data_IF_607198164000
#
_entry.id   IF_607198164000
#
_cell.length_a   1.000
_cell.length_b   1.000
_cell.length_c   1.000
_cell.angle_alpha   90.00
_cell.angle_beta   90.00
_cell.angle_gamma   90.00
#
_symmetry.space_group_name_H-M   'P 1'
#
loop_
_entity.id
_entity.type
_entity.pdbx_description
1 polymer ?
#
# COMPACT_ATOMS: atom_id res chain seq x y z
N UNK A 1 25.47 11.31 20.05
CA UNK A 1 24.43 11.28 20.54
C UNK A 1 23.58 12.01 21.44
N UNK A 2 24.00 12.97 21.91
CA UNK A 2 22.67 13.98 22.95
C UNK A 2 21.44 14.31 21.81
N UNK A 3 21.79 14.03 20.62
CA UNK A 3 20.89 14.48 20.11
C UNK A 3 19.52 13.53 19.62
N UNK A 4 19.86 12.62 19.38
CA UNK A 4 19.31 10.88 19.36
C UNK A 4 18.47 10.49 20.34
N UNK A 5 19.30 11.18 21.51
CA UNK A 5 18.34 10.53 22.83
C UNK A 5 17.78 11.21 22.57
N UNK A 6 17.28 12.48 22.56
CA UNK A 6 16.27 13.43 22.73
C UNK A 6 15.20 13.10 21.67
N UNK A 7 15.21 12.75 20.34
CA UNK A 7 14.73 12.20 19.90
C UNK A 7 14.02 10.74 20.38
N UNK A 8 14.68 9.77 20.66
CA UNK A 8 14.20 8.13 21.50
C UNK A 8 13.13 9.13 22.65
N UNK A 9 13.23 9.67 23.79
CA UNK A 9 12.53 10.96 24.44
C UNK A 9 11.08 11.01 23.80
N UNK A 10 11.49 11.79 23.28
CA UNK A 10 10.31 12.63 22.19
C UNK A 10 9.28 11.25 21.24
N UNK A 11 9.59 10.16 21.28
CA UNK A 11 9.48 9.09 20.58
C UNK A 11 8.64 8.11 21.60
N UNK A 12 9.45 7.76 22.20
CA UNK A 12 8.68 6.87 23.49
C UNK A 12 8.17 7.19 24.54
N UNK A 13 8.94 8.42 25.11
CA UNK A 13 8.34 8.69 26.64
C UNK A 13 7.02 10.20 26.53
N UNK A 14 6.23 10.64 25.30
CA UNK A 14 5.32 11.50 25.13
C UNK A 14 3.83 10.55 25.31
N UNK A 15 2.56 11.38 25.34
CA UNK A 15 1.56 10.26 25.23
C UNK A 15 1.30 9.96 23.77
N UNK A 16 0.63 8.85 24.12
CA UNK A 16 0.11 7.97 22.55
C UNK A 16 -0.07 8.90 21.67
N UNK A 17 -0.89 10.00 21.82
CA UNK A 17 -1.77 10.88 20.51
C UNK A 17 -0.49 12.18 20.69
N UNK A 18 0.16 12.07 21.31
CA UNK A 18 1.41 13.33 21.17
C UNK A 18 2.36 12.45 20.17
N UNK A 19 2.67 11.25 20.52
CA UNK A 19 3.33 10.19 19.36
C UNK A 19 3.03 9.90 18.24
N UNK A 20 1.61 9.78 17.98
CA UNK A 20 0.81 9.73 16.49
C UNK A 20 0.32 10.78 15.93
N UNK A 21 0.67 12.16 16.30
CA UNK A 21 0.36 13.30 16.04
C UNK A 21 1.34 13.84 15.06
N UNK A 22 3.09 13.50 15.89
CA UNK A 22 4.13 14.05 15.41
C UNK A 22 4.85 12.70 14.11
N UNK A 23 3.70 11.53 13.94
CA UNK A 23 4.22 10.35 13.01
C UNK A 23 3.79 10.50 12.20
N UNK A 24 2.42 10.99 12.35
CA UNK A 24 1.37 10.44 10.77
C UNK A 24 1.72 12.28 10.60
N UNK A 25 1.78 13.13 11.53
CA UNK A 25 2.29 14.44 10.71
C UNK A 25 3.50 14.78 10.32
N UNK A 26 4.50 14.14 10.46
CA UNK A 26 5.65 14.25 9.92
C UNK A 26 5.74 13.10 8.26
N UNK A 27 5.02 12.07 8.93
CA UNK A 27 4.53 11.75 7.46
C UNK A 27 3.63 12.00 6.44
N UNK A 28 2.83 13.09 6.84
CA UNK A 28 2.13 13.44 5.69
C UNK A 28 2.59 15.19 5.10
N UNK A 29 3.79 15.62 6.02
CA UNK A 29 4.61 16.71 5.46
C UNK A 29 5.30 16.15 4.69
N UNK A 30 5.83 14.76 4.56
CA UNK A 30 6.73 13.98 3.69
C UNK A 30 6.28 14.04 2.60
N UNK A 31 4.89 13.13 2.41
CA UNK A 31 4.33 12.91 1.53
C UNK A 31 3.47 13.56 0.67
N UNK A 32 2.77 14.51 1.58
CA UNK A 32 1.65 15.26 0.98
C UNK A 32 0.51 14.15 0.39
N UNK A 33 -0.49 14.99 0.11
CA UNK A 33 -1.59 13.90 -0.38
C UNK A 33 -2.26 14.96 -1.98
N UNK A 34 -1.61 12.88 -2.58
CA UNK A 34 -2.23 13.57 -3.91
C UNK A 34 -3.02 12.38 -4.08
N UNK A 35 -4.00 13.06 -5.39
CA UNK A 35 -5.20 12.27 -6.09
C UNK A 35 -4.98 11.32 -7.49
N UNK A 36 -5.18 10.21 -7.30
CA UNK A 36 -4.69 9.05 -8.39
C UNK A 36 -4.71 9.94 -9.66
N UNK A 37 -4.56 10.17 -10.76
CA UNK A 37 -5.01 10.82 -11.85
C UNK A 37 -5.89 9.87 -13.12
N UNK A 38 -6.49 9.23 -12.86
CA UNK A 38 -7.27 8.71 -13.26
C UNK A 38 -8.96 8.23 -12.37
N UNK A 39 -8.95 9.01 -11.36
CA UNK A 39 -10.05 8.75 -10.06
C UNK A 39 -11.14 8.82 -11.10
N UNK A 40 -11.21 9.94 -11.70
CA UNK A 40 -12.42 10.08 -12.41
C UNK A 40 -13.28 9.42 -13.36
N UNK A 41 -11.83 8.18 -13.88
CA UNK A 41 -12.44 7.19 -14.47
C UNK A 41 -13.28 5.61 -13.26
N UNK A 42 -12.83 5.64 -12.36
CA UNK A 42 -13.30 5.29 -11.28
C UNK A 42 -14.53 5.86 -11.16
N UNK A 43 -14.94 7.20 -10.41
CA UNK A 43 -15.92 7.85 -10.30
C UNK A 43 -17.31 7.01 -11.36
N UNK A 44 -16.90 7.31 -12.24
CA UNK A 44 -17.50 7.61 -13.71
C UNK A 44 -18.18 5.70 -13.74
N UNK A 45 -17.41 4.79 -13.38
CA UNK A 45 -17.78 3.44 -12.86
C UNK A 45 -18.90 3.06 -12.20
N UNK A 46 -18.51 3.95 -10.67
CA UNK A 46 -19.58 4.18 -9.73
C UNK A 46 -20.86 4.40 -9.53
N UNK A 47 -21.06 5.57 -10.96
CA UNK A 47 -22.33 5.64 -11.66
C UNK A 47 -23.34 4.82 -11.88
N UNK A 48 -22.68 4.02 -12.50
CA UNK A 48 -23.56 2.36 -12.43
C UNK A 48 -22.31 0.72 -12.87
N UNK A 49 -22.53 0.90 -11.69
CA UNK A 49 -21.12 -0.67 -11.51
C UNK A 49 -21.62 -1.89 -12.49
N UNK A 50 -22.45 -2.04 -13.09
CA UNK A 50 -23.15 -2.99 -13.56
C UNK A 50 -23.10 -2.68 -15.09
N UNK A 51 -22.69 -1.57 -15.57
CA UNK A 51 -22.77 -0.66 -16.91
C UNK A 51 -20.62 -0.58 -17.53
N UNK A 52 -20.26 -1.14 -18.46
CA UNK A 52 -19.25 -0.59 -18.88
C UNK A 52 -18.89 0.68 -19.63
N UNK A 53 -18.38 2.18 -18.78
CA UNK A 53 -18.80 3.50 -19.47
C UNK A 53 -17.87 3.50 -20.14
N UNK A 54 -16.79 2.90 -20.77
CA UNK A 54 -15.93 2.81 -21.44
C UNK A 54 -15.85 2.67 -23.30
N UNK A 55 -15.48 3.65 -24.00
CA UNK A 55 -15.49 3.26 -25.21
C UNK A 55 -14.20 2.89 -25.72
N UNK A 56 -13.32 2.92 -25.23
CA UNK A 56 -11.72 2.26 -25.49
C UNK A 56 -11.40 1.11 -24.89
N UNK A 57 -11.57 -0.13 -24.96
CA UNK A 57 -11.02 -1.36 -24.65
C UNK A 57 -10.12 -1.46 -24.00
N UNK A 58 -9.00 0.00 -23.49
CA UNK A 58 -7.51 -0.49 -23.26
C UNK A 58 -7.89 0.47 -21.58
N UNK A 59 -9.03 0.65 -21.44
CA UNK A 59 -9.77 0.94 -19.99
C UNK A 59 -10.33 -0.37 -19.35
N UNK A 60 -10.89 -1.33 -20.20
CA UNK A 60 -11.58 -1.99 -19.21
C UNK A 60 -11.01 -2.61 -18.11
N UNK A 61 -9.95 -2.72 -17.97
CA UNK A 61 -8.93 -3.38 -17.06
C UNK A 61 -9.27 -2.82 -15.78
N UNK A 62 -10.21 -1.10 -15.24
CA UNK A 62 -10.05 -0.36 -14.35
C UNK A 62 -11.88 -1.14 -13.33
N UNK A 63 -12.76 -1.38 -14.28
CA UNK A 63 -13.69 -2.75 -13.88
C UNK A 63 -13.25 -3.83 -13.30
N UNK A 64 -12.16 -3.84 -12.95
CA UNK A 64 -11.73 -5.19 -12.31
C UNK A 64 -11.25 -4.64 -11.02
N UNK A 65 -11.50 -2.93 -10.78
CA UNK A 65 -11.73 -2.51 -9.43
C UNK A 65 -12.91 -2.28 -8.70
N UNK A 66 -13.91 -3.08 -9.36
CA UNK A 66 -15.63 -2.90 -9.19
C UNK A 66 -16.03 -2.72 -7.67
N UNK A 67 -15.14 -3.67 -6.40
CA UNK A 67 -15.77 -3.56 -5.21
C UNK A 67 -15.65 -1.79 -4.38
N UNK A 68 -14.80 -0.62 -4.70
CA UNK A 68 -14.68 0.04 -4.98
C UNK A 68 -15.82 0.96 -5.15
N UNK A 69 -16.19 1.60 -6.53
CA UNK A 69 -17.18 1.81 -7.28
C UNK A 69 -18.37 1.59 -6.55
N UNK A 70 -18.77 0.33 -6.56
CA UNK A 70 -19.77 -0.34 -5.97
C UNK A 70 -20.46 0.43 -4.62
N UNK A 71 -19.32 0.42 -3.67
CA UNK A 71 -19.45 1.03 -2.44
C UNK A 71 -20.03 2.86 -2.52
N UNK A 72 -18.91 3.49 -3.71
CA UNK A 72 -19.74 4.27 -4.01
C UNK A 72 -21.09 4.52 -4.47
N UNK A 73 -21.43 3.64 -5.20
CA UNK A 73 -22.75 3.39 -6.10
C UNK A 73 -23.71 3.17 -4.74
N UNK A 74 -23.65 2.94 -3.83
CA UNK A 74 -24.62 2.33 -2.60
C UNK A 74 -24.89 3.20 -1.91
N UNK A 75 -23.66 3.84 -1.38
CA UNK A 75 -23.69 5.33 -0.81
C UNK A 75 -23.85 6.66 -1.90
N UNK A 76 -24.11 6.26 -3.01
CA UNK A 76 -24.51 7.36 -4.03
C UNK A 76 -23.82 8.53 -4.06
N UNK A 77 -22.30 8.05 -3.98
CA UNK A 77 -21.14 9.13 -4.17
C UNK A 77 -20.57 9.00 -5.85
N UNK A 78 -21.67 9.37 -6.56
CA UNK A 78 -21.34 9.77 -7.92
C UNK A 78 -20.63 10.95 -8.43
N UNK A 79 -20.25 11.62 -7.73
CA UNK A 79 -19.48 13.02 -7.64
C UNK A 79 -18.17 12.76 -7.70
N UNK A 80 -16.87 13.41 -8.27
CA UNK A 80 -15.29 12.74 -8.24
C UNK A 80 -14.91 13.36 -6.45
N UNK A 81 -15.65 14.18 -6.20
CA UNK A 81 -15.61 14.57 -4.53
C UNK A 81 -15.50 13.43 -3.53
N UNK A 82 -16.51 13.29 -3.45
CA UNK A 82 -17.17 12.34 -3.06
C UNK A 82 -16.65 10.91 -3.20
N UNK A 83 -16.29 10.78 -4.46
CA UNK A 83 -15.07 9.10 -4.19
C UNK A 83 -14.15 9.28 -3.95
N UNK A 84 -13.28 10.80 -4.08
CA UNK A 84 -11.90 10.58 -3.15
C UNK A 84 -12.20 10.96 -1.66
N UNK A 85 -13.66 10.89 -1.13
CA UNK A 85 -13.56 10.99 0.01
C UNK A 85 -14.00 10.18 0.62
N UNK A 86 -14.39 9.06 0.13
CA UNK A 86 -14.64 7.07 0.24
C UNK A 86 -13.17 6.34 0.32
N UNK A 87 -12.34 6.90 -1.22
CA UNK A 87 -11.03 6.59 -0.90
C UNK A 87 -10.05 7.02 0.32
N UNK A 88 -10.24 8.46 0.21
CA UNK A 88 -9.60 8.86 1.62
C UNK A 88 -9.98 8.69 3.05
N UNK A 89 -11.25 8.01 3.39
CA UNK A 89 -11.80 7.24 4.31
C UNK A 89 -11.14 6.03 4.54
N UNK A 90 -10.94 4.72 3.17
CA UNK A 90 -10.27 4.07 3.38
C UNK A 90 -9.24 3.72 3.75
N UNK A 91 -8.19 4.70 3.32
CA UNK A 91 -6.70 5.22 3.58
C UNK A 91 -6.81 5.60 5.28
N UNK A 92 -7.40 6.07 5.31
CA UNK A 92 -7.91 6.26 6.84
C UNK A 92 -8.44 5.33 7.67
N UNK A 93 -9.07 4.61 7.61
CA UNK A 93 -9.66 3.43 8.21
C UNK A 93 -7.72 2.02 7.79
N UNK A 94 -7.61 1.67 7.11
CA UNK A 94 -6.29 1.21 6.91
C UNK A 94 -5.65 1.60 8.31
N UNK A 95 -4.90 2.72 8.10
CA UNK A 95 -4.34 3.61 9.14
C UNK A 95 -4.76 3.08 10.53
N UNK A 96 -5.57 3.75 10.79
CA UNK A 96 -6.92 3.30 12.48
C UNK A 96 -6.86 1.80 12.63
N UNK A 97 -7.07 1.24 11.55
CA UNK A 97 -7.17 -0.76 12.00
C UNK A 97 -5.42 -1.08 12.11
N UNK A 98 -4.17 -0.20 11.60
CA UNK A 98 -2.90 -1.00 11.58
C UNK A 98 -2.09 -0.03 13.19
N UNK A 99 -2.67 0.97 13.90
CA UNK A 99 -2.33 1.59 15.07
C UNK A 99 -3.08 0.96 16.06
N UNK A 100 -4.74 0.70 15.89
CA UNK A 100 -5.83 -0.23 16.61
C UNK A 100 -4.84 -2.05 16.69
N UNK A 101 -4.31 -2.25 15.81
CA UNK A 101 -3.50 -3.66 16.22
C UNK A 101 -2.72 -3.65 16.75
N UNK A 102 -1.99 -2.90 16.64
CA UNK A 102 -0.19 -2.05 17.51
C UNK A 102 -0.55 -2.49 18.85
N UNK A 103 -1.19 -1.58 19.08
CA UNK A 103 -1.53 -0.82 20.44
C UNK A 103 -2.53 -2.09 21.18
N UNK A 104 -2.88 -2.91 20.52
CA UNK A 104 -4.31 -4.03 21.36
C UNK A 104 -3.08 -5.68 20.55
N UNK A 105 -1.89 -5.34 20.69
CA UNK A 105 -1.12 -6.69 20.48
C UNK A 105 0.21 -6.59 21.17
N UNK A 106 0.80 -5.33 21.24
CA UNK A 106 1.82 -5.39 21.79
C UNK A 106 1.96 -4.23 22.85
N UNK A 107 3.03 -4.22 23.59
CA UNK A 107 3.09 -3.70 24.73
C UNK A 107 3.54 -2.08 23.98
N UNK A 108 3.34 -0.68 25.24
CA UNK A 108 3.57 0.38 24.17
C UNK A 108 5.01 1.24 23.64
N UNK A 109 6.03 0.28 24.23
CA UNK A 109 7.19 0.13 23.40
C UNK A 109 6.80 -0.35 22.09
N UNK A 110 6.86 -1.47 21.95
CA UNK A 110 6.71 -2.10 21.05
C UNK A 110 6.04 -1.95 19.65
N UNK A 111 4.57 -1.04 20.03
CA UNK A 111 3.77 -1.01 19.50
C UNK A 111 4.01 0.62 18.75
N UNK A 112 5.10 1.30 19.43
CA UNK A 112 5.57 2.38 18.90
C UNK A 112 6.68 2.12 17.97
N UNK A 113 7.56 1.54 18.06
CA UNK A 113 8.54 0.55 17.47
C UNK A 113 7.69 0.28 15.79
N UNK A 114 6.57 -0.41 16.07
CA UNK A 114 5.82 -0.93 14.76
C UNK A 114 5.39 0.42 14.35
N UNK A 115 4.67 1.05 14.43
CA UNK A 115 4.52 2.09 14.03
C UNK A 115 5.59 3.38 13.36
N UNK A 116 6.78 3.20 14.05
CA UNK A 116 7.99 3.84 13.65
C UNK A 116 8.23 3.09 11.94
N UNK A 117 8.55 1.79 12.53
CA UNK A 117 8.86 0.82 10.88
C UNK A 117 8.17 1.03 9.67
N UNK A 118 6.29 1.22 10.31
CA UNK A 118 5.69 1.09 9.35
C UNK A 118 5.50 2.69 8.34
N UNK A 119 5.59 3.81 9.36
CA UNK A 119 5.85 5.16 8.67
C UNK A 119 6.72 4.96 7.57
N UNK A 120 8.25 4.51 8.22
CA UNK A 120 9.49 4.05 7.52
C UNK A 120 8.82 3.38 6.15
N UNK A 121 8.01 3.00 5.82
CA UNK A 121 7.63 2.16 4.75
C UNK A 121 6.65 3.11 3.92
N UNK A 122 7.05 2.65 2.33
CA UNK A 122 6.49 3.63 1.48
C UNK A 122 4.89 3.42 1.75
N UNK A 123 4.47 1.91 2.01
CA UNK A 123 3.24 1.54 2.00
C UNK A 123 2.17 2.58 3.01
N UNK A 124 2.66 2.99 3.96
CA UNK A 124 2.02 3.88 4.72
C UNK A 124 1.61 4.88 3.92
N UNK A 125 2.50 5.68 2.70
CA UNK A 125 2.53 6.69 2.37
C UNK A 125 1.26 6.51 1.16
N UNK A 126 1.70 5.39 0.63
CA UNK A 126 0.85 5.41 -0.55
C UNK A 126 -0.75 5.41 -0.38
N UNK A 127 -1.31 5.24 0.51
CA UNK A 127 -2.73 5.46 0.83
C UNK A 127 -3.15 6.81 0.80
N UNK A 128 -2.08 7.94 0.75
CA UNK A 128 -2.35 9.19 0.88
C UNK A 128 -1.86 9.64 -0.25
N UNK A 129 -0.78 9.46 -0.79
CA UNK A 129 -0.08 10.15 -1.84
C UNK A 129 -0.70 9.50 -2.78
N UNK A 130 -1.59 8.71 -3.31
CA UNK A 130 -2.27 7.97 -4.24
C UNK A 130 -3.78 7.29 -3.87
N UNK A 131 -4.67 8.68 -3.60
CA UNK A 131 -5.78 8.13 -2.95
C UNK A 131 -6.72 7.71 -4.11
N UNK A 132 -6.68 6.27 -4.04
CA UNK A 132 -7.49 5.79 -5.22
C UNK A 132 -8.05 4.21 -4.46
N UNK A 133 -7.92 3.02 -5.52
CA UNK A 133 -8.06 1.70 -5.32
C UNK A 133 -7.20 1.51 -3.65
N UNK A 134 -5.55 1.92 -3.85
CA UNK A 134 -4.89 1.14 -3.24
C UNK A 134 -5.37 1.16 -1.00
N UNK A 135 -5.91 2.33 -1.19
CA UNK A 135 -6.70 2.00 0.01
C UNK A 135 -7.96 1.18 0.79
N UNK A 136 -8.15 0.73 -0.13
CA UNK A 136 -9.46 -0.44 -0.22
C UNK A 136 -8.66 -1.76 0.18
N UNK A 137 -7.41 -2.00 -0.72
CA UNK A 137 -6.92 -3.13 -1.17
C UNK A 137 -5.72 -3.11 0.05
N UNK A 138 -5.23 -2.01 0.43
CA UNK A 138 -4.73 -2.41 1.65
C UNK A 138 -5.19 -2.51 3.11
N UNK A 139 -6.33 -1.49 3.34
CA UNK A 139 -7.72 -2.08 4.14
C UNK A 139 -8.01 -3.84 4.38
N UNK A 140 -8.36 -4.27 3.53
CA UNK A 140 -9.08 -5.52 3.00
C UNK A 140 -7.45 -6.55 3.98
N UNK A 141 -6.52 -6.22 2.97
CA UNK A 141 -5.22 -6.91 3.35
C UNK A 141 -5.11 -6.96 4.69
N UNK A 142 -5.03 -5.80 5.64
CA UNK A 142 -4.71 -5.44 6.89
C UNK A 142 -5.73 -6.63 7.80
N UNK A 143 -6.71 -6.10 7.33
CA UNK A 143 -7.92 -7.36 7.65
C UNK A 143 -8.40 -8.52 7.77
N UNK A 144 -7.43 -9.03 6.43
CA UNK A 144 -7.45 -10.31 6.66
C UNK A 144 -6.21 -10.87 7.89
N UNK A 145 -4.97 -10.11 7.76
CA UNK A 145 -4.29 -10.48 9.08
C UNK A 145 -5.04 -10.12 10.56
N UNK A 146 -5.65 -9.56 10.34
CA UNK A 146 -6.52 -8.80 11.98
C UNK A 146 -7.28 -9.98 11.88
N UNK A 147 -7.45 -10.91 11.17
CA UNK A 147 -8.67 -12.27 11.18
C UNK A 147 -7.69 -13.40 10.84
N UNK A 148 -6.59 -13.37 10.92
CA UNK A 148 -6.05 -14.52 10.72
C UNK A 148 -6.72 -15.64 11.31
N UNK A 149 -7.07 -15.26 12.27
CA UNK A 149 -7.31 -16.88 13.30
C UNK A 149 -8.33 -17.74 13.00
N UNK A 150 -9.27 -17.00 12.21
CA UNK A 150 -10.20 -17.61 11.58
C UNK A 150 -10.43 -17.70 9.92
N UNK A 151 -9.79 -18.68 9.41
CA UNK A 151 -9.74 -18.85 7.91
C UNK A 151 -11.16 -18.85 6.97
N UNK A 152 -12.03 -18.86 7.60
CA UNK A 152 -13.50 -18.76 6.90
C UNK A 152 -13.75 -17.05 6.64
N UNK A 153 -13.56 -16.45 7.88
CA UNK A 153 -13.64 -14.97 7.87
C UNK A 153 -12.51 -14.38 6.99
N UNK A 154 -10.99 -14.70 7.13
CA UNK A 154 -10.11 -14.19 5.71
C UNK A 154 -10.64 -14.99 4.38
N UNK A 155 -11.38 -15.97 4.19
CA UNK A 155 -11.44 -16.20 2.98
C UNK A 155 -13.15 -15.30 2.20
N UNK A 156 -13.46 -14.96 3.25
CA UNK A 156 -14.33 -13.86 3.29
C UNK A 156 -14.20 -12.45 2.98
N UNK A 157 -12.91 -11.83 2.87
CA UNK A 157 -12.24 -10.48 2.82
C UNK A 157 -11.32 -10.85 1.67
N UNK A 158 -10.90 -11.76 1.75
CA UNK A 158 -10.25 -12.47 0.26
C UNK A 158 -10.98 -12.34 -0.76
N UNK A 159 -12.48 -12.77 -1.00
CA UNK A 159 -13.34 -12.46 -1.84
C UNK A 159 -13.79 -11.27 -2.57
N UNK A 160 -13.74 -10.41 -1.33
CA UNK A 160 -13.92 -8.86 -1.42
C UNK A 160 -12.52 -7.91 -1.90
N UNK A 161 -11.43 -8.45 -1.57
CA UNK A 161 -10.32 -7.97 -2.02
C UNK A 161 -9.79 -8.63 -3.82
N UNK A 162 -10.70 -9.76 -3.96
CA UNK A 162 -10.70 -10.68 -5.26
C UNK A 162 -11.46 -9.65 -6.15
N UNK A 163 -12.57 -9.10 -6.28
CA UNK A 163 -13.32 -7.91 -6.21
C UNK A 163 -12.72 -6.70 -6.54
N UNK A 164 -11.91 -6.48 -5.77
CA UNK A 164 -11.39 -4.63 -5.91
C UNK A 164 -9.98 -4.67 -6.47
N UNK A 165 -9.45 -5.98 -6.16
CA UNK A 165 -8.09 -5.90 -6.97
C UNK A 165 -7.31 -7.24 -6.98
N UNK A 166 -7.77 -7.82 -7.96
CA UNK A 166 -7.24 -9.46 -7.87
C UNK A 166 -5.74 -9.73 -7.97
N UNK A 167 -5.26 -8.77 -8.99
CA UNK A 167 -3.22 -9.03 -9.45
C UNK A 167 -2.78 -9.18 -8.17
N UNK A 168 -2.92 -7.58 -7.47
CA UNK A 168 -2.48 -7.38 -6.24
C UNK A 168 -2.51 -8.72 -4.80
N UNK A 169 -4.04 -8.66 -5.10
CA UNK A 169 -4.54 -9.35 -4.04
C UNK A 169 -4.12 -11.32 -3.42
N UNK A 170 -3.94 -11.25 -5.68
CA UNK A 170 -3.63 -12.95 -5.38
C UNK A 170 -2.00 -13.00 -5.48
N UNK A 171 -1.14 -11.95 -5.73
CA UNK A 171 0.64 -11.94 -5.85
C UNK A 171 0.79 -11.77 -4.11
N UNK A 172 0.08 -11.05 -3.31
CA UNK A 172 0.06 -10.66 -2.18
C UNK A 172 -0.23 -12.20 -1.24
N UNK A 173 -1.44 -12.57 -1.62
CA UNK A 173 -1.48 -13.64 -1.02
C UNK A 173 -0.82 -14.67 -0.95
N UNK A 174 -0.44 -14.85 -2.62
CA UNK A 174 0.50 -16.54 -2.79
C UNK A 174 1.46 -16.20 -2.34
N UNK A 175 2.51 -14.59 -2.42
CA UNK A 175 3.48 -14.23 -1.24
C UNK A 175 3.60 -14.67 -0.19
N UNK A 176 2.27 -14.63 0.92
CA UNK A 176 2.48 -14.83 2.09
C UNK A 176 2.04 -16.31 2.37
N UNK A 177 1.27 -16.96 1.21
CA UNK A 177 1.21 -18.31 1.72
C UNK A 177 2.64 -19.17 1.27
N UNK A 178 3.68 -18.92 0.54
CA UNK A 178 4.67 -19.23 0.12
C UNK A 178 5.51 -18.99 1.29
N UNK A 179 5.29 -17.63 1.91
CA UNK A 179 6.31 -17.59 3.54
C UNK A 179 5.84 -17.81 4.23
N UNK A 180 4.88 -18.03 4.59
CA UNK A 180 3.75 -19.29 5.41
C UNK A 180 4.40 -20.50 6.03
N UNK A 181 4.27 -20.92 4.49
CA UNK A 181 4.67 -22.88 4.00
C UNK A 181 6.50 -22.77 4.68
N UNK A 182 7.38 -21.94 3.99
CA UNK A 182 8.10 -22.11 4.41
C UNK A 182 8.67 -21.82 5.87
N UNK A 183 8.24 -20.54 6.45
CA UNK A 183 8.42 -20.50 8.13
C UNK A 183 7.68 -21.49 8.48
N UNK A 184 7.17 -22.50 8.67
CA UNK A 184 6.18 -23.66 9.19
C UNK A 184 7.49 -24.85 8.92
N UNK A 185 7.88 -24.84 8.10
CA UNK A 185 9.55 -25.97 7.97
C UNK A 185 10.30 -25.30 8.51
N UNK A 186 10.59 -24.16 8.85
CA UNK A 186 11.52 -23.72 9.94
C UNK A 186 11.47 -23.94 11.42
N UNK A 187 9.87 -24.19 11.51
CA UNK A 187 9.20 -24.20 13.16
C UNK A 187 9.37 -22.51 13.46
N UNK A 188 9.29 -21.66 12.80
CA UNK A 188 8.98 -20.17 13.15
C UNK A 188 7.25 -19.90 13.08
N UNK A 189 7.20 -19.68 13.74
CA UNK A 189 5.82 -19.49 14.31
C UNK A 189 5.30 -17.98 13.97
N UNK A 190 4.32 -17.62 12.95
CA UNK A 190 4.06 -16.78 12.32
C UNK A 190 2.31 -16.22 12.87
N UNK A 191 2.22 -14.52 12.43
CA UNK A 191 0.51 -14.22 12.89
C UNK A 191 -0.46 -15.02 12.12
N UNK A 192 0.08 -14.98 10.83
CA UNK A 192 -0.86 -15.94 9.76
C UNK A 192 -0.30 -17.21 9.82
N UNK A 193 -0.64 -17.94 9.92
CA UNK A 193 -0.88 -19.46 9.60
C UNK A 193 -1.12 -19.93 8.23
N UNK A 194 -0.65 -21.04 7.58
CA UNK A 194 -1.07 -21.35 6.10
C UNK A 194 -2.11 -21.55 5.50
N UNK A 195 -3.04 -22.05 6.80
CA UNK A 195 -4.42 -22.36 6.54
C UNK A 195 -5.53 -20.79 6.03
N UNK A 196 -4.91 -19.81 7.03
CA UNK A 196 -5.55 -18.18 6.45
C UNK A 196 -4.79 -18.18 5.27
N UNK A 197 -3.51 -18.14 5.18
CA UNK A 197 -3.12 -17.72 3.78
C UNK A 197 -3.46 -18.31 2.91
N UNK A 198 -3.52 -19.31 2.84
CA UNK A 198 -4.88 -20.43 1.60
C UNK A 198 -6.21 -20.02 1.55
N UNK A 199 -6.78 -19.57 2.60
CA UNK A 199 -7.95 -19.02 2.73
C UNK A 199 -8.19 -17.24 2.06
N UNK A 200 -7.47 -17.07 2.66
CA UNK A 200 -7.06 -15.37 1.36
C UNK A 200 -7.03 -15.74 -0.04
N UNK A 201 -6.24 -16.28 -0.21
CA UNK A 201 -6.09 -16.67 -1.87
C UNK A 201 -6.91 -17.55 -2.74
N UNK A 202 -7.79 -18.60 -2.11
CA UNK A 202 -8.68 -19.03 -2.22
C UNK A 202 -10.39 -18.17 -2.93
N UNK A 203 -9.94 -16.92 -1.43
CA UNK A 203 -10.99 -16.04 -1.10
C UNK A 203 -10.76 -15.18 -2.41
N UNK A 204 -9.86 -14.80 -3.04
CA UNK A 204 -9.15 -13.19 -4.25
C UNK A 204 -9.45 -14.35 -5.04
N UNK A 205 -9.70 -15.65 -5.44
CA UNK A 205 -9.85 -16.46 -6.76
C UNK A 205 -11.31 -16.34 -6.91
N UNK A 206 -12.26 -16.53 -5.65
CA UNK A 206 -13.55 -17.35 -6.16
C UNK A 206 -14.17 -15.54 -6.06
N UNK A 207 -13.63 -14.37 -5.66
CA UNK A 207 -13.93 -12.93 -5.55
C UNK A 207 -14.05 -12.57 -7.27
N UNK A 208 -12.49 -12.75 -8.12
CA UNK A 208 -12.27 -12.46 -9.34
C UNK A 208 -13.61 -13.42 -10.18
N UNK A 209 -13.96 -14.76 -9.84
CA UNK A 209 -14.77 -15.69 -10.29
C UNK A 209 -16.24 -14.61 -10.29
N UNK A 210 -16.85 -14.54 -9.18
CA UNK A 210 -17.77 -14.18 -8.72
C UNK A 210 -18.16 -12.37 -9.52
N UNK A 211 -16.78 -11.49 -9.54
CA UNK A 211 -16.78 -10.35 -10.29
C UNK A 211 -17.03 -11.01 -12.04
N UNK A 212 -16.48 -11.91 -12.15
CA UNK A 212 -17.08 -12.54 -13.46
C UNK A 212 -18.10 -12.83 -13.72
N UNK A 213 -18.63 -13.32 -12.33
CA UNK A 213 -20.33 -13.54 -12.99
C UNK A 213 -20.92 -12.61 -12.85
N UNK A 214 -20.98 -11.64 -12.18
CA UNK A 214 -21.35 -10.11 -12.25
C UNK A 214 -21.96 -9.32 -13.33
N UNK A 215 -20.33 -9.48 -14.18
CA UNK A 215 -20.18 -8.37 -15.25
C UNK A 215 -20.90 -9.30 -16.11
N UNK A 216 -21.01 -10.57 -16.22
CA UNK A 216 -21.31 -11.68 -17.38
C UNK A 216 -22.91 -11.41 -17.29
N UNK A 217 -23.42 -11.81 -16.26
CA UNK A 217 -24.91 -11.69 -15.59
C UNK A 217 -25.50 -10.20 -16.42
N UNK A 218 -24.62 -8.65 -15.93
CA UNK A 218 -25.15 -7.78 -16.50
C UNK A 218 -24.89 -7.69 -17.90
N UNK A 219 -24.50 -8.30 -18.97
CA UNK A 219 -24.23 -7.95 -20.03
C UNK A 219 -22.67 -7.19 -20.46
N UNK A 220 -21.83 -6.83 -19.45
CA UNK A 220 -20.43 -6.35 -19.37
C UNK A 220 -19.95 -6.80 -19.86
N UNK A 221 -19.74 -6.36 -21.55
CA UNK A 221 -18.48 -7.11 -22.22
C UNK A 221 -16.97 -6.70 -21.62
N UNK A 222 -15.94 -7.09 -21.22
CA UNK A 222 -14.64 -6.63 -20.70
C UNK A 222 -13.54 -7.62 -21.95
N UNK A 223 -13.18 -6.47 -22.89
CA UNK A 223 -12.49 -6.74 -24.05
C UNK A 223 -10.85 -6.99 -23.91
N UNK A 224 -10.97 -5.97 -22.73
CA UNK A 224 -9.23 -6.06 -22.08
C UNK A 224 -9.15 -5.78 -21.10
N UNK A 225 -8.23 -6.89 -20.57
CA UNK A 225 -7.53 -7.05 -18.72
C UNK A 225 -6.03 -6.60 -19.01
N UNK A 226 -5.89 -6.59 -17.49
CA UNK A 226 -4.14 -6.03 -17.28
C UNK A 226 -3.40 -6.75 -17.94
N UNK A 227 -3.49 -7.77 -18.29
CA UNK A 227 -2.41 -8.81 -18.67
C UNK A 227 -2.15 -8.44 -20.51
N UNK A 228 -3.34 -8.25 -21.08
CA UNK A 228 -3.69 -7.53 -22.61
C UNK A 228 -2.76 -6.06 -22.27
N UNK A 229 -3.15 -5.03 -21.36
CA UNK A 229 -2.67 -3.66 -21.26
C UNK A 229 -0.63 -3.86 -21.12
N UNK A 230 -0.08 -5.50 -20.26
CA UNK A 230 0.96 -5.24 -20.04
C UNK A 230 1.29 -5.95 -21.44
N UNK A 231 1.12 -6.76 -21.93
CA UNK A 231 2.03 -7.52 -23.25
C UNK A 231 1.77 -6.13 -24.42
N UNK A 232 0.94 -4.77 -24.26
CA UNK A 232 0.90 -4.17 -25.59
C UNK A 232 1.91 -2.87 -24.72
N UNK A 233 2.24 -2.41 -23.38
CA UNK A 233 3.20 -1.93 -22.18
C UNK A 233 4.40 -2.46 -22.02
N UNK A 234 5.00 -4.19 -22.26
CA UNK A 234 5.75 -4.46 -21.76
C UNK A 234 7.00 -3.80 -22.31
N UNK A 235 7.66 -3.66 -23.50
CA UNK A 235 8.50 -2.86 -23.61
C UNK A 235 8.71 -1.63 -22.96
N UNK A 236 8.01 -0.89 -22.53
CA UNK A 236 8.18 0.41 -22.06
C UNK A 236 8.23 0.81 -20.95
N UNK A 237 7.35 -0.65 -19.92
CA UNK A 237 7.79 -1.30 -18.30
C UNK A 237 9.30 -1.78 -18.06
N UNK A 238 9.79 -2.53 -19.30
CA UNK A 238 11.22 -3.05 -19.54
C UNK A 238 12.16 -1.53 -19.50
N UNK A 239 11.42 -0.80 -20.49
CA UNK A 239 12.58 0.33 -20.44
C UNK A 239 12.85 1.21 -19.10
N UNK A 240 11.55 1.36 -18.38
CA UNK A 240 11.17 2.49 -17.46
C UNK A 240 12.35 1.30 -15.72
N UNK A 241 12.10 0.43 -16.38
CA UNK A 241 12.73 -0.59 -15.17
C UNK A 241 14.77 -0.53 -14.99
N UNK A 242 14.70 -0.72 -16.15
CA UNK A 242 16.39 -0.97 -16.74
C UNK A 242 17.05 0.26 -16.95
N UNK A 243 16.27 1.82 -17.07
CA UNK A 243 16.85 2.70 -16.64
C UNK A 243 17.25 3.37 -15.56
N UNK A 244 16.06 3.36 -14.93
CA UNK A 244 16.08 3.62 -13.33
C UNK A 244 16.31 2.64 -12.29
N UNK A 245 17.14 1.32 -12.23
CA UNK A 245 16.53 0.13 -11.44
C UNK A 245 16.57 0.46 -10.02
N UNK A 246 18.04 1.40 -9.68
CA UNK A 246 18.10 1.96 -8.47
C UNK A 246 16.99 2.95 -7.65
N UNK A 247 16.53 3.87 -8.54
CA UNK A 247 15.65 4.32 -7.96
C UNK A 247 14.49 3.54 -7.72
N UNK A 248 13.89 2.71 -8.63
CA UNK A 248 13.39 2.05 -8.28
C UNK A 248 13.23 1.25 -7.54
N UNK A 249 14.33 0.48 -6.93
CA UNK A 249 14.18 -0.58 -6.17
C UNK A 249 14.22 0.13 -4.89
N UNK A 250 15.00 1.33 -4.76
CA UNK A 250 15.31 1.88 -3.15
C UNK A 250 13.38 2.44 -3.28
N UNK A 251 12.67 3.01 -3.93
CA UNK A 251 11.57 3.20 -3.98
C UNK A 251 10.52 2.51 -3.14
N UNK A 252 10.88 1.07 -3.02
CA UNK A 252 10.17 0.54 -2.92
C UNK A 252 9.95 0.16 -1.23
N UNK A 253 10.97 -0.10 -0.55
CA UNK A 253 10.61 0.07 0.80
C UNK A 253 11.30 1.45 1.60
N UNK A 254 11.82 1.90 0.52
CA UNK A 254 12.93 3.40 0.82
C UNK A 254 13.79 3.21 2.16
N UNK A 255 13.90 3.74 3.38
CA UNK A 255 14.44 3.26 4.62
C UNK A 255 14.34 2.07 5.23
N UNK A 256 13.17 1.32 4.55
CA UNK A 256 12.73 -0.18 4.98
C UNK A 256 13.80 -1.27 4.65
N UNK A 257 14.66 -0.39 3.91
CA UNK A 257 16.02 -1.34 3.25
C UNK A 257 17.01 -1.92 4.72
N UNK A 258 16.91 -0.80 5.59
CA UNK A 258 17.93 -1.17 6.95
C UNK A 258 16.83 -1.82 7.58
N UNK A 259 15.70 -1.64 7.74
CA UNK A 259 14.91 -3.07 8.26
C UNK A 259 15.52 -4.19 8.11
N UNK A 260 15.42 -4.36 6.69
CA UNK A 260 15.06 -5.41 5.80
C UNK A 260 16.96 -6.09 6.04
N UNK A 261 17.93 -5.46 5.80
CA UNK A 261 19.28 -5.87 6.15
C UNK A 261 19.38 -6.20 8.12
N UNK A 262 18.46 -5.71 9.01
CA UNK A 262 18.56 -5.55 10.57
C UNK A 262 18.36 -7.20 10.20
N UNK A 263 16.69 -7.68 9.56
CA UNK A 263 16.21 -8.38 9.50
C UNK A 263 16.79 -9.93 9.03
N UNK A 264 17.95 -9.46 8.37
CA UNK A 264 19.01 -10.48 7.74
C UNK A 264 19.81 -10.89 8.61
N UNK A 265 20.36 -10.30 9.91
CA UNK A 265 20.87 -10.80 11.06
C UNK A 265 20.06 -12.23 11.61
N UNK A 266 18.78 -12.41 11.74
CA UNK A 266 18.51 -13.78 12.13
C UNK A 266 18.77 -15.13 10.92
N UNK A 267 19.96 -14.84 9.87
CA UNK A 267 20.43 -15.58 9.18
C UNK A 267 18.74 -16.70 8.49
N UNK A 268 19.56 -17.71 8.87
CA UNK A 268 18.22 -19.17 7.68
C UNK A 268 16.98 -18.55 8.42
N UNK A 269 16.92 -17.97 9.30
CA UNK A 269 15.25 -17.64 9.97
C UNK A 269 14.96 -16.71 8.96
N UNK A 270 15.82 -16.04 8.49
CA UNK A 270 15.09 -14.50 7.70
C UNK A 270 14.67 -15.09 5.90
N UNK A 271 14.88 -16.30 5.60
CA UNK A 271 14.63 -17.06 4.34
C UNK A 271 13.71 -17.27 4.35
N UNK A 272 11.92 -17.03 4.93
CA UNK A 272 10.92 -17.29 4.55
C UNK A 272 10.65 -15.60 4.23
N UNK A 273 11.34 -14.99 5.09
CA UNK A 273 10.85 -13.13 4.26
C UNK A 273 11.69 -13.47 2.53
N UNK A 274 12.56 -13.40 2.76
CA UNK A 274 13.63 -12.86 1.90
C UNK A 274 13.22 -13.95 0.38
N UNK A 275 12.93 -15.20 0.41
CA UNK A 275 12.88 -15.74 -0.61
C UNK A 275 11.60 -15.04 -1.47
N UNK A 276 10.32 -15.02 -0.97
CA UNK A 276 9.39 -14.65 -1.52
C UNK A 276 8.98 -12.91 -2.09
N UNK A 277 9.84 -12.22 -1.04
CA UNK A 277 10.33 -11.51 -1.31
C UNK A 277 10.37 -10.97 -2.82
N UNK A 278 11.98 -11.24 -2.90
CA UNK A 278 12.70 -11.62 -4.01
C UNK A 278 12.29 -12.30 -5.45
N UNK A 279 10.81 -13.22 -5.14
CA UNK A 279 10.07 -13.67 -6.24
C UNK A 279 9.26 -11.78 -6.53
N UNK A 280 8.71 -11.60 -5.24
CA UNK A 280 7.88 -10.38 -5.99
C UNK A 280 8.60 -9.32 -6.12
N UNK A 281 9.84 -9.02 -5.70
CA UNK A 281 10.51 -7.90 -6.95
C UNK A 281 10.80 -8.11 -8.35
N UNK A 282 10.78 -9.64 -8.58
CA UNK A 282 10.74 -9.66 -10.10
C UNK A 282 9.51 -9.30 -10.77
N UNK A 283 8.25 -8.57 -10.14
CA UNK A 283 7.69 -7.51 -10.79
C UNK A 283 7.92 -6.36 -10.85
N UNK A 284 9.07 -5.74 -10.94
CA UNK A 284 9.38 -4.36 -10.59
C UNK A 284 9.66 -4.19 -12.57
N UNK A 285 10.36 -4.73 -13.17
CA UNK A 285 10.12 -4.90 -14.76
C UNK A 285 9.20 -4.65 -14.93
N UNK A 286 7.65 -5.49 -14.38
CA UNK A 286 6.24 -5.51 -15.14
C UNK A 286 5.22 -4.45 -15.05
N UNK A 287 5.40 -3.94 -13.80
CA UNK A 287 4.97 -2.68 -13.51
C UNK A 287 5.29 -1.41 -13.86
N UNK A 288 4.13 -0.62 -14.42
CA UNK A 288 3.95 0.71 -15.18
C UNK A 288 4.49 1.91 -13.65
N UNK A 289 3.90 1.27 -12.16
CA UNK A 289 3.39 2.39 -11.29
C UNK A 289 4.52 1.08 -10.12
N UNK A 290 5.81 1.38 -10.03
CA UNK A 290 6.55 0.18 -9.69
C UNK A 290 6.28 0.64 -7.79
N UNK A 291 6.53 1.28 -7.26
CA UNK A 291 6.37 1.67 -5.91
C UNK A 291 4.96 0.74 -5.59
N UNK A 292 3.72 1.62 -6.12
CA UNK A 292 2.04 1.80 -5.98
C UNK A 292 2.23 -0.05 -5.67
N UNK A 293 2.74 -0.83 -6.83
CA UNK A 293 2.31 -2.28 -6.81
C UNK A 293 2.98 -2.93 -5.81
N UNK A 294 4.30 -2.65 -5.76
CA UNK A 294 5.06 -3.60 -4.67
C UNK A 294 4.89 -3.36 -3.18
N UNK A 295 4.66 -1.99 -2.81
CA UNK A 295 4.08 -1.69 -1.81
C UNK A 295 3.35 -2.33 -1.20
N UNK A 296 2.16 -2.84 -1.81
CA UNK A 296 0.84 -3.49 -1.86
C UNK A 296 0.86 -4.90 -1.86
N UNK A 297 1.57 -5.56 -2.96
CA UNK A 297 1.68 -7.01 -2.83
C UNK A 297 2.79 -7.43 -1.97
N UNK A 298 3.60 -6.40 -1.53
CA UNK A 298 4.23 -7.06 0.11
C UNK A 298 4.20 -6.30 1.26
N UNK A 299 3.39 -6.11 0.98
CA UNK A 299 2.35 -5.68 2.49
C UNK A 299 1.95 -6.61 3.89
N UNK A 300 1.34 -7.61 3.29
CA UNK A 300 1.38 -8.75 4.18
C UNK A 300 2.57 -9.70 4.59
N UNK A 301 3.46 -9.78 4.08
CA UNK A 301 5.04 -10.25 4.00
C UNK A 301 5.54 -9.09 5.39
N UNK A 302 5.96 -8.10 4.67
CA UNK A 302 6.16 -6.88 5.65
C UNK A 302 5.82 -6.98 7.12
N UNK A 303 4.12 -6.92 7.34
CA UNK A 303 3.29 -7.35 8.13
C UNK A 303 3.79 -8.07 9.03
N UNK A 304 3.83 -9.27 8.58
CA UNK A 304 4.29 -10.32 9.69
C UNK A 304 5.33 -10.94 9.91
N UNK A 305 6.32 -10.59 9.02
CA UNK A 305 7.94 -10.69 9.46
C UNK A 305 8.27 -9.10 10.25
N UNK A 306 7.69 -8.00 10.06
CA UNK A 306 7.96 -7.07 10.45
C UNK A 306 7.63 -6.05 11.60
N UNK A 307 6.27 -5.71 11.12
CA UNK A 307 5.28 -4.95 11.72
C UNK A 307 4.47 -5.63 12.82
N UNK A 308 4.31 -6.85 12.65
CA UNK A 308 3.53 -7.63 13.81
C UNK A 308 4.22 -9.00 14.60
N UNK A 309 5.42 -8.69 13.84
CA UNK A 309 6.33 -9.76 14.57
C UNK A 309 6.39 -9.54 16.28
N UNK A 310 6.23 -9.41 17.26
CA UNK A 310 6.37 -9.11 18.49
C UNK A 310 8.23 -9.47 19.31
N UNK A 311 8.48 -10.41 18.44
CA UNK A 311 10.20 -11.13 18.91
C UNK A 311 10.53 -10.45 18.20
N UNK A 312 10.49 -9.47 16.94
CA UNK A 312 11.35 -8.71 15.87
C UNK A 312 10.93 -7.03 16.97
N UNK A 313 10.31 -7.21 16.73
CA UNK A 313 9.74 -5.93 17.75
C UNK A 313 10.43 -5.14 19.23
N UNK A 314 10.25 -6.39 19.91
CA UNK A 314 11.05 -6.26 20.92
C UNK A 314 12.79 -6.38 21.17
N UNK A 315 13.53 -6.83 20.10
CA UNK A 315 14.35 -6.83 20.05
C UNK A 315 14.96 -5.70 19.47
N UNK A 316 14.56 -4.66 18.45
CA UNK A 316 14.64 -3.50 17.84
C UNK A 316 14.30 -2.44 19.52
N UNK A 317 15.89 -1.96 19.20
CA UNK A 317 15.85 -0.88 20.53
C UNK A 317 15.44 0.36 20.43
N UNK A 318 14.95 1.60 21.09
CA UNK A 318 14.72 2.61 21.14
C UNK A 318 15.88 3.58 19.83
N UNK A 319 17.03 3.29 20.32
CA UNK A 319 17.78 4.09 19.52
C UNK A 319 17.65 3.65 18.51
N UNK A 320 17.55 2.30 17.99
CA UNK A 320 17.94 2.15 16.44
C UNK A 320 16.28 3.03 15.85
N UNK A 321 15.30 1.91 16.39
CA UNK A 321 13.57 2.82 16.10
C UNK A 321 14.44 4.40 15.99
N UNK A 322 14.83 4.97 16.78
CA UNK A 322 15.43 6.79 16.62
C UNK A 322 16.09 6.90 15.80
N UNK A 323 16.96 6.26 15.29
CA UNK A 323 18.02 6.48 14.05
C UNK A 323 17.31 6.36 13.15
N UNK A 324 16.32 5.16 12.85
CA UNK A 324 15.59 5.15 11.49
C UNK A 324 14.33 6.43 11.38
N UNK A 325 13.97 6.47 12.37
CA UNK A 325 12.91 7.90 12.48
C UNK A 325 13.80 9.15 11.72
N UNK A 326 14.64 9.13 12.18
CA UNK A 326 15.74 10.24 11.91
C UNK A 326 16.03 10.22 10.59
N UNK A 327 16.48 9.09 9.82
CA UNK A 327 17.03 8.57 8.59
C UNK A 327 15.58 8.75 7.88
N UNK A 328 14.50 8.31 8.07
CA UNK A 328 13.43 8.25 7.02
C UNK A 328 12.98 10.15 7.62
N UNK A 329 13.01 10.38 8.57
CA UNK A 329 12.48 12.21 8.28
C UNK A 329 12.97 12.95 7.10
N UNK A 330 14.69 12.74 7.37
CA UNK A 330 15.30 13.47 5.95
C UNK A 330 15.90 13.45 5.00
N UNK A 331 15.44 11.81 4.75
CA UNK A 331 15.71 11.12 3.60
C UNK A 331 14.46 11.80 2.81
N UNK A 332 14.77 12.17 1.13
CA UNK A 332 13.85 12.43 0.39
C UNK A 332 12.87 11.70 0.00
N UNK A 333 11.80 12.00 0.33
CA UNK A 333 10.44 10.90 -0.32
C UNK A 333 10.58 10.30 -1.76
N UNK A 334 10.74 9.50 -2.39
CA UNK A 334 10.55 8.99 -3.36
C UNK A 334 9.57 7.45 -3.36
N UNK A 335 8.71 7.82 -4.50
CA UNK A 335 7.71 7.04 -5.58
C UNK A 335 8.17 6.91 -6.58
N UNK A 336 8.38 5.33 -6.97
CA UNK A 336 8.87 5.60 -8.96
C UNK A 336 7.70 5.26 -9.40
N UNK A 337 7.14 5.80 -10.47
CA UNK A 337 6.19 5.94 -11.52
C UNK A 337 6.64 6.16 -13.10
N UNK A 338 6.81 5.36 -14.10
CA UNK A 338 7.21 5.25 -15.26
C UNK A 338 8.88 5.58 -15.30
N UNK A 339 9.56 4.67 -14.31
CA UNK A 339 10.71 4.80 -13.80
C UNK A 339 11.37 5.47 -13.56
N UNK A 340 10.21 6.84 -13.01
CA UNK A 340 10.69 8.35 -12.52
C UNK A 340 10.50 8.59 -11.13
N UNK A 341 11.02 8.88 -10.55
CA UNK A 341 10.88 9.60 -9.08
C UNK A 341 9.60 10.46 -9.09
N UNK A 342 8.94 10.12 -8.20
CA UNK A 342 7.77 11.44 -7.62
C UNK A 342 8.00 12.06 -6.65
N UNK A 343 8.18 13.20 -6.55
CA UNK A 343 8.66 13.42 -5.21
C UNK A 343 7.31 13.77 -4.16
N UNK A 344 7.52 14.64 -3.13
CA UNK A 344 6.22 15.08 -2.23
C UNK A 344 5.89 15.93 -2.68
N UNK A 345 4.70 15.58 -2.72
CA UNK A 345 3.06 16.47 -2.89
C UNK A 345 2.90 18.12 -2.52
N UNK A 346 3.57 17.94 -1.38
CA UNK A 346 3.46 18.72 -0.12
C UNK A 346 4.04 20.45 -1.12
N UNK A 347 5.48 20.27 -1.53
CA UNK A 347 5.89 21.52 -1.58
C UNK A 347 4.82 21.86 -2.91
N UNK A 348 4.67 21.35 -3.99
CA UNK A 348 3.92 21.82 -5.13
C UNK A 348 2.27 22.44 -4.14
N UNK A 349 1.94 21.71 -3.35
CA UNK A 349 0.29 22.32 -2.48
C UNK A 349 0.39 23.99 -1.82
N UNK A 350 1.87 24.29 -1.18
CA UNK A 350 2.74 25.55 -1.02
C UNK A 350 2.76 26.29 -2.24
N UNK A 351 3.18 26.00 -3.21
CA UNK A 351 3.49 26.97 -4.51
C UNK A 351 1.89 27.60 -5.28
N UNK A 352 1.31 26.31 -5.17
CA UNK A 352 0.06 26.69 -5.62
C UNK A 352 -1.24 27.45 -4.61
N UNK A 353 -0.98 27.05 -3.32
CA UNK A 353 -1.61 27.95 -2.08
C UNK A 353 -0.97 29.68 -2.02
N UNK A 354 0.40 29.80 -2.33
CA UNK A 354 0.97 31.21 -2.21
C UNK A 354 0.78 31.82 -3.37
N UNK A 355 1.09 30.74 -4.61
CA UNK A 355 -0.01 31.40 -6.01
C UNK A 355 -1.12 31.62 -6.08
N UNK A 356 -2.15 31.77 -5.31
CA UNK A 356 -3.41 31.48 -5.18
C UNK A 356 -3.42 33.14 -4.81
N UNK A 357 -2.66 33.28 -3.11
CA UNK A 357 -3.09 34.11 -1.95
C UNK A 357 -2.30 35.57 -2.70
N UNK A 358 -1.49 35.16 -3.29
CA UNK A 358 0.19 36.41 -3.41
C UNK A 358 0.47 36.58 -5.04
N UNK A 359 0.26 35.28 -6.12
CA UNK A 359 0.49 35.56 -7.43
C UNK A 359 2.09 35.44 -7.18
N UNK A 360 2.45 34.79 -6.55
CA UNK A 360 4.25 34.58 -6.20
C UNK A 360 4.96 33.81 -7.40
N UNK A 361 4.01 32.64 -7.77
CA UNK A 361 4.66 31.65 -8.13
C UNK A 361 3.81 31.45 -9.67
N UNK A 362 4.41 31.18 -11.10
CA UNK A 362 4.39 30.30 -12.29
C UNK A 362 3.88 28.63 -11.48
N UNK A 363 2.91 28.69 -11.22
CA UNK A 363 2.29 27.26 -11.18
C UNK A 363 1.76 26.68 -12.74
N UNK A 364 2.33 25.64 -12.95
CA UNK A 364 1.96 24.86 -14.02
C UNK A 364 0.82 24.79 -14.38
N UNK A 365 -0.08 25.05 -15.57
CA UNK A 365 -2.01 24.58 -15.77
C UNK A 365 -1.97 23.37 -15.54
N UNK A 366 -1.38 22.62 -16.04
CA UNK A 366 -1.52 20.92 -16.05
C UNK A 366 -0.30 20.62 -15.72
N UNK A 367 -0.34 20.14 -13.95
CA UNK A 367 0.32 19.38 -13.06
C UNK A 367 -0.53 17.68 -13.49
N UNK A 368 0.64 16.96 -14.51
CA UNK A 368 0.21 15.93 -14.46
C UNK A 368 0.05 14.51 -13.33
N UNK A 369 0.33 15.22 -12.36
CA UNK A 369 0.01 14.90 -11.04
C UNK A 369 -0.47 16.10 -9.87
N UNK A 370 -1.56 16.42 -10.18
CA UNK A 370 -1.84 17.06 -8.98
C UNK A 370 -3.56 17.15 -8.74
N UNK A 371 -4.23 17.35 -7.23
CA UNK A 371 -5.53 16.76 -6.85
C UNK A 371 -6.60 17.86 -7.16
N UNK A 372 -6.14 19.44 -7.40
CA UNK A 372 -6.60 20.48 -7.23
C UNK A 372 -6.95 21.24 -8.46
N UNK A 373 -7.40 20.66 -9.03
CA UNK A 373 -7.96 21.78 -10.28
C UNK A 373 -9.32 22.64 -10.08
#
# INVERSE_FOLDING_TARGET
MKALRRVEALLFDTSPASFLLLLFGVMLLRTGVWLMPNLDLGALVARNPFANPFPDPESHYLLGNWLGPFLAWTLRFHRPTFFFALHAAFGLAFTALFVALAFRRFPPREARVALILFAALPVSATAWFWIGPDGLTLLLLLAALALARRPPAVGLVGVALGMQHFEQGCLAAAGLLAATLLARRQGIATLCGPRAALALLAGVVLGKAGLHGILAWNGVAVRSGRLDWLAAHLGECLRQFLLHPHVVLWSVLGPGWLVALRYADLGRRSLPFFLPLGALLLLLPLAGDQTRVLAVVTFPLVAVFWLLDGSFLARTARAEAAGLFVVWAVTPWSWAWGGTPRWSALPYDFALVLNRLFGWFAVPPNPLPWPFQ
#
